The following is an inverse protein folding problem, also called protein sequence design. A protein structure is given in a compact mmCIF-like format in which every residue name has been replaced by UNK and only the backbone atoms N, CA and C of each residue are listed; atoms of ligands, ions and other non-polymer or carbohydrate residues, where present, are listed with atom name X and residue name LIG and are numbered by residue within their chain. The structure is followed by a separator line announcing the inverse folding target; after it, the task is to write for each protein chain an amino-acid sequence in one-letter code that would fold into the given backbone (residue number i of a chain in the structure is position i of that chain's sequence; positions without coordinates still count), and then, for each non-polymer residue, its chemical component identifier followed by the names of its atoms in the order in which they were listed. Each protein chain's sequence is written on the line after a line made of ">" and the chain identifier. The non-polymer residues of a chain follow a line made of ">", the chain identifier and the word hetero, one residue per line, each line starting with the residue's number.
data_IF_795845984881
#
_entry.id   IF_795845984881
#
_cell.length_a   1.000
_cell.length_b   1.000
_cell.length_c   1.000
_cell.angle_alpha   90.00
_cell.angle_beta   90.00
_cell.angle_gamma   90.00
#
_symmetry.space_group_name_H-M   'P 1'
#
loop_
_entity.id
_entity.type
_entity.pdbx_description
1 polymer ?
#
# COMPACT_ATOMS: atom_id res chain seq x y z
N UNK A 1 5.53 29.04 -1.89
CA UNK A 1 3.93 29.32 -1.26
C UNK A 1 3.80 28.50 -0.15
N UNK A 2 3.41 28.55 0.92
CA UNK A 2 3.22 27.80 2.24
C UNK A 2 3.65 26.45 1.69
N UNK A 3 3.78 25.07 2.95
CA UNK A 3 3.57 23.71 3.13
C UNK A 3 2.76 24.42 4.16
N UNK A 4 1.27 24.61 4.06
CA UNK A 4 0.17 24.54 5.32
C UNK A 4 0.14 22.76 5.26
N UNK A 5 0.25 22.58 5.91
CA UNK A 5 -0.22 21.23 6.81
C UNK A 5 -1.13 20.78 6.36
N UNK A 6 -2.24 20.40 5.62
CA UNK A 6 -3.56 20.34 5.62
C UNK A 6 -4.24 19.22 6.61
N UNK A 7 -4.90 19.44 7.09
CA UNK A 7 -5.81 18.53 8.14
C UNK A 7 -6.62 17.91 7.03
N UNK A 8 -6.91 16.62 7.18
CA UNK A 8 -7.26 15.64 5.87
C UNK A 8 -8.80 16.10 6.10
N UNK A 9 -8.85 15.84 7.96
CA UNK A 9 -10.37 16.13 8.55
C UNK A 9 -10.78 17.27 7.41
N UNK A 10 -10.42 17.85 7.25
CA UNK A 10 -10.86 19.35 6.36
C UNK A 10 -11.27 18.93 4.56
N UNK A 11 -10.75 17.53 4.44
CA UNK A 11 -10.12 17.49 2.97
C UNK A 11 -11.28 16.08 2.74
N UNK A 12 -11.67 15.59 3.86
CA UNK A 12 -12.80 14.64 3.47
C UNK A 12 -13.75 15.22 2.63
N UNK A 13 -14.30 14.30 1.82
CA UNK A 13 -15.08 14.41 0.62
C UNK A 13 -15.40 15.52 -0.30
N UNK A 14 -13.95 15.90 -0.39
CA UNK A 14 -13.48 16.76 -1.32
C UNK A 14 -13.28 16.06 -2.54
N UNK A 15 -13.87 16.48 -3.68
CA UNK A 15 -13.94 16.07 -5.09
C UNK A 15 -12.05 16.66 -5.88
N UNK A 16 -11.74 15.51 -6.48
CA UNK A 16 -10.01 15.28 -6.39
C UNK A 16 -10.22 15.88 -8.02
N UNK A 17 -9.17 16.65 -8.70
CA UNK A 17 -9.26 16.97 -10.26
C UNK A 17 -8.14 17.09 -10.98
N UNK A 18 -7.64 16.59 -11.79
CA UNK A 18 -6.63 16.39 -12.90
C UNK A 18 -6.91 17.71 -13.90
N UNK A 19 -6.50 18.97 -14.10
CA UNK A 19 -7.16 19.49 -14.84
C UNK A 19 -8.51 19.73 -14.61
N UNK A 20 -9.02 19.20 -15.43
CA UNK A 20 -10.73 19.81 -15.67
C UNK A 20 -11.73 18.19 -15.55
N UNK A 21 -10.53 17.01 -15.12
CA UNK A 21 -11.18 15.78 -15.39
C UNK A 21 -11.28 15.19 -14.12
N UNK A 22 -12.81 15.20 -13.09
CA UNK A 22 -12.81 14.35 -11.65
C UNK A 22 -12.18 13.29 -11.66
N UNK A 23 -11.18 12.81 -10.66
CA UNK A 23 -10.53 11.51 -10.56
C UNK A 23 -11.06 10.56 -9.64
N UNK A 24 -11.77 11.67 -8.50
CA UNK A 24 -12.37 10.93 -7.34
C UNK A 24 -12.46 11.85 -6.22
N UNK A 25 -13.26 10.82 -5.24
CA UNK A 25 -13.73 11.65 -3.93
C UNK A 25 -12.69 11.20 -2.76
N UNK A 26 -11.51 12.05 -2.19
CA UNK A 26 -11.21 12.04 -0.40
C UNK A 26 -12.32 11.27 0.16
N UNK A 27 -11.87 9.81 0.64
CA UNK A 27 -12.56 9.32 1.54
C UNK A 27 -12.34 8.78 3.09
N UNK A 28 -10.35 9.25 2.62
CA UNK A 28 -9.79 9.24 4.21
C UNK A 28 -8.29 9.47 4.29
N UNK A 29 -8.02 8.86 5.47
CA UNK A 29 -6.23 8.66 5.13
C UNK A 29 -5.85 7.46 5.57
N UNK A 30 -4.43 6.70 5.16
CA UNK A 30 -4.04 5.91 5.73
C UNK A 30 -3.81 5.66 7.42
N UNK A 31 -4.26 5.06 7.77
CA UNK A 31 -4.12 4.89 9.58
C UNK A 31 -2.53 4.31 9.58
N UNK A 32 -2.16 5.38 10.50
CA UNK A 32 -0.85 5.14 11.10
C UNK A 32 -0.37 5.49 12.36
N UNK A 33 0.21 4.55 13.64
CA UNK A 33 -0.02 5.45 14.98
C UNK A 33 0.72 6.41 14.76
N UNK A 34 1.77 6.91 13.92
CA UNK A 34 2.78 7.71 13.30
C UNK A 34 2.24 8.96 12.39
N UNK A 35 1.41 9.71 12.55
CA UNK A 35 0.50 10.47 11.58
C UNK A 35 1.91 11.09 10.70
N UNK A 36 2.94 11.16 10.88
CA UNK A 36 3.92 11.83 10.14
C UNK A 36 4.60 11.27 9.48
N UNK A 37 4.63 9.78 9.55
CA UNK A 37 4.56 9.04 8.37
C UNK A 37 3.47 8.51 7.60
N UNK A 38 2.06 9.40 7.81
CA UNK A 38 1.31 9.38 6.74
C UNK A 38 1.44 10.07 5.84
N UNK A 39 1.85 10.02 4.36
CA UNK A 39 2.18 10.49 3.35
C UNK A 39 1.12 10.67 1.98
N UNK A 40 0.19 9.89 2.23
CA UNK A 40 -1.19 9.42 0.98
C UNK A 40 -2.04 9.50 1.99
N UNK A 41 -3.00 9.97 1.10
CA UNK A 41 -4.71 9.91 1.23
C UNK A 41 -5.08 8.49 0.52
N UNK A 42 -6.64 8.05 0.87
CA UNK A 42 -7.35 7.57 0.07
C UNK A 42 -8.41 8.61 -0.54
N UNK A 43 -8.61 7.84 -1.90
CA UNK A 43 -9.62 8.43 -2.83
C UNK A 43 -10.52 7.15 -2.94
N UNK A 44 -11.39 7.28 -3.24
CA UNK A 44 -12.67 6.67 -3.82
C UNK A 44 -12.32 7.58 -5.78
N UNK A 45 -12.30 6.35 -6.63
CA UNK A 45 -11.86 6.49 -7.83
C UNK A 45 -13.05 6.57 -8.61
N UNK A 46 -13.22 7.64 -9.34
CA UNK A 46 -14.15 7.80 -10.67
C UNK A 46 -13.69 6.01 -11.05
N UNK A 47 -15.07 5.66 -11.84
CA UNK A 47 -15.55 3.92 -12.48
C UNK A 47 -14.45 4.54 -14.03
N UNK A 48 -14.82 5.63 -14.68
CA UNK A 48 -14.21 5.50 -15.61
C UNK A 48 -12.67 6.11 -15.72
N UNK A 49 -12.27 6.59 -14.73
CA UNK A 49 -10.77 6.71 -14.52
C UNK A 49 -9.79 5.75 -13.81
N UNK A 50 -10.77 4.52 -13.48
CA UNK A 50 -10.05 3.57 -12.94
C UNK A 50 -10.09 2.40 -13.84
N UNK A 51 -11.34 2.33 -15.05
CA UNK A 51 -11.06 1.70 -15.58
C UNK A 51 -9.89 2.68 -17.12
N UNK A 52 -9.92 3.22 -16.94
CA UNK A 52 -9.11 3.69 -18.35
C UNK A 52 -7.62 3.75 -18.43
N UNK A 53 -7.01 4.22 -16.88
CA UNK A 53 -6.06 4.62 -16.38
C UNK A 53 -5.57 3.50 -15.37
N UNK A 54 -6.14 2.84 -14.80
CA UNK A 54 -5.70 1.40 -13.93
C UNK A 54 -5.50 0.33 -14.60
N UNK A 55 -4.05 -0.11 -14.38
CA UNK A 55 -3.95 -1.45 -15.34
C UNK A 55 -4.91 -2.68 -14.76
N UNK A 56 -5.50 -2.71 -13.40
CA UNK A 56 -6.55 -3.35 -13.02
C UNK A 56 -7.34 -2.38 -12.09
N UNK A 57 -8.54 -2.28 -12.29
CA UNK A 57 -9.11 -1.40 -11.48
C UNK A 57 -9.26 -1.50 -10.32
N UNK A 58 -9.53 -0.40 -9.58
CA UNK A 58 -9.85 -0.31 -8.00
C UNK A 58 -10.53 1.04 -7.65
N UNK A 59 -11.81 0.71 -6.82
CA UNK A 59 -12.29 1.70 -6.09
C UNK A 59 -11.69 2.32 -5.08
N UNK A 60 -10.82 1.97 -4.48
CA UNK A 60 -9.95 2.50 -3.91
C UNK A 60 -8.29 2.74 -4.07
N UNK A 61 -8.09 3.94 -4.30
CA UNK A 61 -6.12 3.95 -4.42
C UNK A 61 -5.75 5.17 -3.61
N UNK A 62 -4.33 5.02 -2.97
CA UNK A 62 -4.17 5.94 -2.20
C UNK A 62 -3.58 7.16 -3.06
N UNK A 63 -3.50 8.22 -2.81
CA UNK A 63 -3.33 9.81 -3.08
C UNK A 63 -2.20 10.24 -2.56
N UNK A 64 -0.93 10.59 -3.12
CA UNK A 64 0.33 10.87 -2.15
C UNK A 64 -0.72 12.33 -2.03
N UNK A 65 -0.06 12.96 -0.76
CA UNK A 65 -0.49 14.12 0.00
C UNK A 65 0.43 15.19 -1.07
N UNK A 66 2.09 15.13 -1.82
CA UNK A 66 2.61 16.16 -2.22
C UNK A 66 2.56 16.27 -3.64
N UNK A 67 1.05 15.60 -3.91
CA UNK A 67 0.36 15.97 -5.35
C UNK A 67 -0.36 16.86 -5.26
N UNK A 68 -1.02 17.33 -4.29
CA UNK A 68 -2.12 18.37 -4.48
C UNK A 68 -1.81 19.70 -4.43
N UNK A 69 -2.00 20.53 -5.09
CA UNK A 69 -1.42 21.87 -6.06
C UNK A 69 -2.31 23.16 -5.07
N UNK A 70 -3.45 23.08 -5.17
CA UNK A 70 -4.25 23.96 -3.87
C UNK A 70 -5.36 22.98 -4.06
N UNK A 71 -5.99 23.70 -2.92
CA UNK A 71 -7.64 23.91 -2.62
C UNK A 71 -8.58 24.97 -3.14
N UNK A 72 -9.50 25.06 -3.74
CA UNK A 72 -10.54 25.65 -4.92
C UNK A 72 -11.21 26.09 -3.87
N UNK A 73 -11.86 27.81 -3.52
CA UNK A 73 -12.85 28.30 -2.73
C UNK A 73 -13.71 27.26 -2.15
N UNK A 74 -14.44 26.51 -3.15
CA UNK A 74 -15.69 25.49 -2.83
C UNK A 74 -15.12 24.16 -2.62
N UNK A 75 -13.80 23.97 -2.17
CA UNK A 75 -13.23 23.13 -1.54
C UNK A 75 -12.41 21.71 -2.48
N UNK A 76 -12.79 22.05 -3.81
CA UNK A 76 -11.95 21.56 -4.99
C UNK A 76 -10.76 21.04 -4.69
N UNK A 77 -9.84 19.98 -4.69
CA UNK A 77 -8.34 19.83 -4.33
C UNK A 77 -8.11 19.35 -6.06
N UNK A 78 -7.43 20.10 -6.26
CA UNK A 78 -6.61 20.57 -8.19
C UNK A 78 -4.73 19.77 -7.80
N UNK A 79 -4.91 18.60 -8.03
CA UNK A 79 -3.46 17.95 -8.73
C UNK A 79 -2.91 19.19 -9.28
N UNK A 80 -1.30 18.87 -9.06
CA UNK A 80 0.04 19.58 -9.39
C UNK A 80 0.48 19.18 -10.93
N UNK A 81 0.05 17.00 -11.10
CA UNK A 81 1.05 16.59 -11.92
C UNK A 81 -0.56 16.19 -13.06
N UNK A 82 0.11 15.65 -14.06
CA UNK A 82 -0.62 14.94 -15.18
C UNK A 82 -1.61 13.82 -14.57
N UNK A 83 -2.54 13.38 -15.65
CA UNK A 83 -3.01 12.12 -15.41
C UNK A 83 -2.23 10.59 -15.30
N UNK A 84 -1.36 11.07 -16.64
CA UNK A 84 -0.03 9.93 -16.56
C UNK A 84 0.78 9.79 -15.50
N UNK A 85 1.08 11.04 -14.42
CA UNK A 85 1.93 10.85 -13.31
C UNK A 85 0.91 10.10 -11.91
N UNK A 86 -0.31 10.26 -12.45
CA UNK A 86 -1.16 9.43 -11.31
C UNK A 86 -1.41 8.05 -11.23
N UNK A 87 -0.98 8.10 -12.46
CA UNK A 87 -1.23 6.66 -13.39
C UNK A 87 -0.06 5.89 -12.88
N UNK A 88 1.09 6.45 -13.02
CA UNK A 88 2.82 6.26 -12.50
C UNK A 88 2.35 6.09 -10.95
N UNK A 89 2.53 7.11 -10.31
CA UNK A 89 1.92 6.56 -8.71
C UNK A 89 1.27 5.36 -8.69
N UNK A 90 -0.02 4.90 -9.34
CA UNK A 90 -0.99 3.96 -8.91
C UNK A 90 -0.36 2.62 -9.37
N UNK A 91 0.71 2.71 -10.49
CA UNK A 91 0.95 1.60 -10.67
C UNK A 91 2.18 1.31 -9.79
N UNK A 92 3.06 2.26 -9.03
CA UNK A 92 3.75 2.06 -8.11
C UNK A 92 3.14 1.75 -6.51
N UNK A 93 1.78 0.91 -6.58
CA UNK A 93 1.58 0.29 -5.27
C UNK A 93 1.64 -1.09 -5.22
N UNK A 94 1.11 -1.65 -4.11
CA UNK A 94 1.43 -2.88 -3.61
C UNK A 94 -0.29 -3.29 -3.66
N UNK A 95 -0.49 -4.11 -4.61
CA UNK A 95 -2.06 -4.81 -4.16
C UNK A 95 -2.31 -5.64 -3.49
N UNK A 96 -3.20 -5.96 -2.46
CA UNK A 96 -3.66 -7.08 -1.47
C UNK A 96 -4.86 -6.90 -1.51
N UNK A 97 -5.91 -7.96 -1.96
CA UNK A 97 -7.23 -8.49 -2.57
C UNK A 97 -7.50 -7.38 -3.31
N UNK A 98 -8.33 -6.65 -3.22
CA UNK A 98 -9.01 -5.38 -3.91
C UNK A 98 -8.42 -4.27 -3.92
N UNK A 99 -7.30 -4.03 -2.44
CA UNK A 99 -7.20 -2.49 -2.13
C UNK A 99 -5.67 -2.46 -2.87
N UNK A 100 -5.29 -0.75 -3.22
CA UNK A 100 -4.03 -0.63 -3.54
C UNK A 100 -3.25 -0.01 -2.45
N UNK A 101 -2.28 -0.45 -1.79
CA UNK A 101 -1.45 0.50 -0.65
C UNK A 101 -0.23 0.99 -1.72
N UNK A 102 0.25 2.47 -1.09
CA UNK A 102 1.42 2.86 -1.26
C UNK A 102 2.13 2.34 -0.45
N UNK A 103 3.19 2.30 -1.56
CA UNK A 103 5.16 1.64 -0.57
C UNK A 103 5.25 1.72 0.59
N UNK A 104 4.96 3.33 1.29
CA UNK A 104 5.38 3.77 2.32
C UNK A 104 3.74 3.14 3.79
N UNK A 105 2.69 2.78 3.21
CA UNK A 105 1.70 2.27 3.81
C UNK A 105 2.33 0.80 4.21
N UNK A 106 3.20 0.13 3.61
CA UNK A 106 3.48 -1.62 3.73
C UNK A 106 4.17 -1.67 4.88
N UNK A 107 5.30 -0.44 5.20
CA UNK A 107 6.51 -0.39 5.75
C UNK A 107 5.87 -0.46 7.07
N UNK A 108 6.60 -1.22 8.49
CA UNK A 108 6.52 -1.48 9.88
C UNK A 108 5.41 -1.96 10.28
N UNK A 109 4.54 -2.81 9.19
CA UNK A 109 3.53 -3.23 9.36
C UNK A 109 3.59 -4.70 9.96
N UNK A 110 3.14 -5.04 10.82
CA UNK A 110 3.16 -6.65 11.52
C UNK A 110 3.01 -7.72 10.47
N UNK A 111 3.17 -8.61 10.16
CA UNK A 111 3.12 -9.39 9.04
C UNK A 111 2.58 -10.80 10.54
N UNK A 112 0.93 -10.78 10.64
CA UNK A 112 0.49 -12.08 11.17
C UNK A 112 0.02 -13.24 10.07
N UNK A 113 -0.06 -14.60 10.69
CA UNK A 113 -0.73 -15.58 10.02
C UNK A 113 -1.92 -15.45 10.12
N UNK A 114 -2.65 -16.61 9.46
CA UNK A 114 -4.13 -16.83 9.37
C UNK A 114 -4.93 -16.93 10.96
N UNK A 115 -4.24 -17.18 11.98
CA UNK A 115 -4.30 -17.81 12.98
C UNK A 115 -3.76 -16.70 14.20
N UNK A 116 -3.48 -15.52 13.78
CA UNK A 116 -3.48 -14.37 14.22
C UNK A 116 -1.51 -14.51 15.57
N UNK A 117 -0.88 -15.36 14.69
CA UNK A 117 0.46 -15.50 15.21
C UNK A 117 1.58 -14.61 14.31
N UNK A 118 2.31 -13.71 15.11
CA UNK A 118 3.05 -12.69 14.46
C UNK A 118 4.06 -13.37 14.11
N UNK A 119 4.65 -13.05 12.39
CA UNK A 119 5.62 -13.79 11.84
C UNK A 119 6.93 -12.79 12.29
N UNK A 120 6.30 -11.20 12.06
CA UNK A 120 7.29 -10.26 11.88
C UNK A 120 7.12 -9.20 11.43
N UNK A 121 8.22 -8.30 11.05
CA UNK A 121 7.81 -6.57 10.64
C UNK A 121 8.49 -6.65 9.30
N UNK A 122 7.33 -6.09 8.03
CA UNK A 122 7.54 -5.25 7.02
C UNK A 122 8.75 -4.28 7.29
N UNK A 123 10.04 -4.72 6.67
CA UNK A 123 11.20 -3.71 6.83
C UNK A 123 11.41 -3.31 5.51
N UNK A 124 10.84 -3.88 4.16
CA UNK A 124 11.37 -3.23 2.77
C UNK A 124 10.47 -4.07 1.75
N UNK A 125 10.09 -3.57 0.59
CA UNK A 125 9.48 -4.14 -0.42
C UNK A 125 10.59 -4.82 -1.86
N UNK A 126 10.01 -5.91 -1.73
CA UNK A 126 10.44 -6.52 -2.70
C UNK A 126 10.47 -6.56 -4.34
N UNK A 127 11.09 -5.69 -5.00
CA UNK A 127 10.28 -5.59 -6.94
C UNK A 127 11.17 -6.34 -7.50
N UNK A 128 10.43 -6.89 -8.45
CA UNK A 128 10.83 -7.43 -9.67
C UNK A 128 10.91 -6.76 -10.80
N UNK A 129 11.83 -6.04 -11.63
CA UNK A 129 11.97 -4.85 -12.40
C UNK A 129 10.75 -3.44 -12.16
N UNK A 130 9.71 -3.58 -12.42
CA UNK A 130 8.34 -2.66 -12.04
C UNK A 130 7.63 -2.73 -11.50
N UNK A 131 7.57 -4.17 -10.44
CA UNK A 131 6.37 -5.09 -9.96
C UNK A 131 6.51 -5.08 -8.37
N UNK A 132 6.17 -4.60 -7.20
CA UNK A 132 6.28 -5.39 -6.22
C UNK A 132 5.73 -6.75 -6.58
N UNK A 133 6.99 -7.68 -6.00
CA UNK A 133 6.47 -9.33 -5.97
C UNK A 133 6.76 -9.85 -4.69
N UNK A 134 7.34 -8.85 -3.54
CA UNK A 134 7.09 -9.37 -2.00
C UNK A 134 7.12 -8.54 -1.15
N UNK A 135 7.87 -8.70 -0.05
CA UNK A 135 7.72 -8.03 0.96
C UNK A 135 9.01 -8.69 1.61
N UNK A 136 10.29 -7.74 2.42
CA UNK A 136 11.26 -8.35 3.06
C UNK A 136 10.95 -8.27 4.35
N UNK A 137 10.35 -9.21 5.25
CA UNK A 137 10.03 -9.46 6.62
C UNK A 137 11.33 -9.89 7.54
N UNK A 138 11.49 -9.01 8.81
CA UNK A 138 12.28 -9.42 9.83
C UNK A 138 11.98 -10.42 10.61
N UNK A 139 11.98 -11.29 10.78
CA UNK A 139 11.18 -12.27 11.56
C UNK A 139 11.37 -12.39 12.70
N UNK A 140 10.64 -12.62 13.84
CA UNK A 140 10.83 -13.32 15.54
C UNK A 140 11.66 -13.83 16.10
N UNK A 141 12.30 -14.20 16.68
CA UNK A 141 13.30 -15.26 17.06
C UNK A 141 12.73 -16.54 17.27
N UNK A 142 11.39 -16.37 18.18
CA UNK A 142 10.39 -17.74 18.00
C UNK A 142 10.29 -18.18 16.87
N UNK A 143 9.98 -17.54 16.23
CA UNK A 143 9.55 -17.41 14.54
C UNK A 143 10.78 -18.56 13.88
N UNK A 144 11.77 -17.91 13.72
CA UNK A 144 13.33 -18.68 13.36
C UNK A 144 13.45 -19.96 13.91
N UNK A 145 13.23 -20.03 15.23
CA UNK A 145 13.52 -21.66 16.17
C UNK A 145 11.84 -22.49 15.55
N UNK A 146 11.11 -21.69 15.41
CA UNK A 146 9.92 -23.24 15.02
C UNK A 146 9.89 -23.29 14.16
N UNK A 147 10.29 -23.13 12.82
CA UNK A 147 9.88 -22.90 11.65
C UNK A 147 11.32 -22.85 10.81
N UNK A 148 12.57 -23.08 11.44
CA UNK A 148 13.55 -22.98 10.86
C UNK A 148 14.02 -22.18 9.93
N UNK A 149 13.56 -21.10 10.27
CA UNK A 149 13.93 -19.88 8.95
C UNK A 149 14.62 -18.76 9.52
N UNK A 150 15.19 -17.88 8.53
CA UNK A 150 16.63 -17.01 8.61
C UNK A 150 15.63 -15.57 9.02
N UNK A 151 16.77 -14.98 9.86
CA UNK A 151 16.15 -13.45 10.54
C UNK A 151 15.30 -12.40 9.60
N UNK A 152 15.57 -12.77 8.22
CA UNK A 152 15.14 -11.86 7.18
C UNK A 152 14.82 -12.87 5.78
N UNK A 153 13.40 -12.82 5.50
CA UNK A 153 12.92 -13.55 4.23
C UNK A 153 12.01 -12.84 3.42
N UNK A 154 11.25 -13.40 2.59
CA UNK A 154 10.63 -12.38 1.52
C UNK A 154 9.43 -13.29 1.62
N UNK A 155 8.19 -12.55 1.95
CA UNK A 155 7.01 -13.05 1.49
C UNK A 155 6.18 -12.47 0.32
N UNK A 156 5.89 -13.31 -0.67
CA UNK A 156 4.90 -12.88 -1.92
C UNK A 156 4.07 -12.15 -1.92
N UNK A 157 3.78 -10.77 -2.27
CA UNK A 157 2.57 -10.31 -1.69
C UNK A 157 1.23 -11.27 -2.22
N UNK A 158 1.52 -12.40 -3.35
CA UNK A 158 0.32 -13.08 -3.53
C UNK A 158 -0.20 -14.26 -2.34
N UNK A 159 0.76 -14.01 -1.25
CA UNK A 159 0.63 -14.89 0.16
C UNK A 159 -0.48 -14.35 1.14
N UNK A 160 -0.81 -12.64 0.98
CA UNK A 160 -1.26 -11.82 1.57
C UNK A 160 -2.92 -12.00 1.51
N UNK A 161 -4.08 -12.15 2.73
CA UNK A 161 -5.04 -12.24 2.11
C UNK A 161 -5.94 -10.52 2.05
N UNK A 162 -5.49 -9.98 3.31
CA UNK A 162 -5.78 -8.79 3.61
C UNK A 162 -5.17 -8.38 4.56
N UNK A 163 -5.18 -6.83 4.97
CA UNK A 163 -5.02 -5.94 6.26
C UNK A 163 -5.37 -5.26 6.69
N UNK A 164 -5.17 -5.31 7.99
CA UNK A 164 -5.83 -4.68 9.22
C UNK A 164 -5.47 -3.34 9.67
N UNK A 165 -6.45 -2.62 8.79
CA UNK A 165 -5.66 -0.65 9.32
C UNK A 165 -5.52 -0.26 10.31
N UNK A 166 -6.58 -0.26 10.95
CA UNK A 166 -6.43 -0.22 12.07
C UNK A 166 -5.32 -0.47 13.53
N UNK A 167 -5.02 -1.83 12.88
CA UNK A 167 -4.33 -2.64 14.06
C UNK A 167 -2.29 -2.65 13.34
N UNK A 168 -2.28 -1.88 11.93
CA UNK A 168 -1.34 -1.68 11.02
C UNK A 168 -0.50 -2.97 10.83
N UNK A 169 -1.61 -4.32 10.80
CA UNK A 169 -1.31 -5.21 10.38
C UNK A 169 -1.47 -5.73 9.13
N UNK A 170 -0.68 -7.04 8.38
CA UNK A 170 -1.03 -7.48 7.38
C UNK A 170 -1.29 -8.68 7.80
N UNK A 171 -2.29 -9.88 7.18
CA UNK A 171 -2.40 -10.96 7.37
C UNK A 171 -2.33 -11.98 6.36
N UNK A 172 -1.53 -12.80 6.65
CA UNK A 172 -1.56 -14.47 6.07
C UNK A 172 -2.45 -14.72 5.40
N UNK A 173 -2.83 -15.55 3.77
CA UNK A 173 -3.80 -16.53 3.44
C UNK A 173 -3.93 -17.46 4.15
N UNK A 174 -2.86 -17.70 4.95
CA UNK A 174 -2.57 -19.75 5.63
C UNK A 174 -2.22 -19.45 6.29
N UNK A 175 -1.79 -20.34 7.54
CA UNK A 175 -0.60 -20.74 7.86
C UNK A 175 0.94 -20.36 7.86
N UNK A 176 1.92 -19.66 8.60
CA UNK A 176 2.70 -19.39 8.18
C UNK A 176 3.71 -20.67 7.43
N UNK A 177 3.83 -22.21 8.34
CA UNK A 177 4.26 -23.48 7.79
C UNK A 177 3.62 -23.78 6.33
N UNK A 178 2.30 -23.26 5.96
CA UNK A 178 1.97 -23.45 4.11
C UNK A 178 2.28 -22.39 3.49
N UNK A 179 2.67 -21.45 3.87
CA UNK A 179 3.24 -19.83 3.34
C UNK A 179 4.61 -20.79 2.97
N UNK A 180 5.67 -21.28 3.57
CA UNK A 180 6.86 -21.78 3.53
C UNK A 180 6.91 -22.98 2.16
N UNK A 181 5.68 -23.68 1.82
CA UNK A 181 5.77 -24.44 0.89
C UNK A 181 4.67 -23.91 -0.34
N UNK A 182 4.85 -22.80 -0.51
CA UNK A 182 4.25 -22.35 -1.66
C UNK A 182 5.44 -22.12 -2.53
N UNK A 183 5.17 -22.01 -4.14
CA UNK A 183 5.95 -22.37 -5.34
C UNK A 183 6.36 -20.58 -5.19
N UNK A 184 5.43 -19.82 -5.17
CA UNK A 184 6.22 -18.51 -5.07
C UNK A 184 6.92 -18.36 -3.85
N UNK A 185 6.79 -18.77 -2.75
CA UNK A 185 7.51 -18.34 -1.97
C UNK A 185 8.84 -18.79 -2.13
N UNK A 186 9.20 -20.12 -2.33
CA UNK A 186 10.09 -21.04 -2.65
C UNK A 186 10.52 -20.43 -3.37
N UNK A 187 10.42 -19.46 -4.89
CA UNK A 187 11.07 -18.98 -6.30
C UNK A 187 11.04 -17.82 -5.91
N UNK A 188 11.03 -16.90 -4.83
CA UNK A 188 11.00 -15.22 -4.62
C UNK A 188 12.38 -15.61 -3.37
N UNK A 189 12.62 -16.42 -2.96
CA UNK A 189 13.64 -16.25 -1.73
C UNK A 189 14.91 -17.02 -2.64
N UNK A 190 14.94 -17.99 -3.82
CA UNK A 190 15.58 -18.27 -4.67
C UNK A 190 16.41 -17.52 -5.27
N UNK A 191 15.83 -16.30 -5.72
CA UNK A 191 16.01 -14.86 -6.34
C UNK A 191 17.44 -14.74 -5.53
N UNK A 192 18.65 -14.69 -6.20
CA UNK A 192 19.80 -13.45 -5.71
C UNK A 192 19.35 -12.21 -6.37
N UNK A 193 19.93 -11.22 -5.08
CA UNK A 193 19.67 -9.73 -5.45
C UNK A 193 20.46 -9.30 -6.45
N UNK A 194 20.43 -9.24 -7.82
CA UNK A 194 20.25 -8.61 -8.82
C UNK A 194 20.77 -7.00 -8.61
#
# INVERSE_FOLDING_TARGET
>A
MKNEKYNIQELLQRDVYVNDKKVGTIVGERHHPNEARVRSMRIQVESDVADEYMRKPAELAPLPKELVHSIRNDGTVKLSKSMRELQRRWRNTVRIDEKLYAPDEMLDRAVLDNQGREIGVITELFKIKRTYKGVIVKTRLGVQKDFGVDETLRIPITAFSRTRERLDEVVLSRNFDKVLQLPSYISINELTDE
#
